data_IF_522873644038
#
_entry.id   IF_522873644038
#
_cell.length_a   1.000
_cell.length_b   1.000
_cell.length_c   1.000
_cell.angle_alpha   90.00
_cell.angle_beta   90.00
_cell.angle_gamma   90.00
#
_symmetry.space_group_name_H-M   'P 1'
#
loop_
_entity.id
_entity.type
_entity.pdbx_description
1 polymer ?
#
# COMPACT_ATOMS: atom_id res chain seq x y z
N UNK A 1 6.22 -26.99 -21.54
CA UNK A 1 5.69 -26.17 -20.05
C UNK A 1 5.01 -24.83 -20.80
N UNK A 2 3.53 -25.00 -20.71
CA UNK A 2 2.90 -23.54 -20.94
C UNK A 2 4.04 -22.20 -20.41
N UNK A 3 4.28 -21.06 -21.51
CA UNK A 3 4.60 -20.14 -21.14
C UNK A 3 3.40 -18.92 -19.65
N UNK A 4 4.17 -17.92 -19.79
CA UNK A 4 2.91 -17.49 -18.23
C UNK A 4 2.10 -16.99 -19.28
N UNK A 5 1.22 -17.19 -18.72
CA UNK A 5 -0.47 -16.60 -18.80
C UNK A 5 -0.57 -15.23 -18.58
N UNK A 6 0.59 -14.41 -18.43
CA UNK A 6 0.04 -13.12 -17.78
C UNK A 6 1.40 -12.44 -18.18
N UNK A 7 1.21 -11.21 -18.91
CA UNK A 7 2.66 -10.79 -19.12
C UNK A 7 3.35 -9.75 -18.89
N UNK A 8 5.30 -9.43 -18.28
CA UNK A 8 5.70 -8.69 -17.33
C UNK A 8 4.68 -7.32 -17.14
N UNK A 9 4.35 -6.59 -18.37
CA UNK A 9 3.75 -5.61 -18.32
C UNK A 9 2.21 -5.31 -17.49
N UNK A 10 1.75 -6.41 -18.01
CA UNK A 10 -0.11 -6.70 -17.19
C UNK A 10 0.37 -7.03 -15.51
N UNK A 11 1.23 -7.73 -15.19
CA UNK A 11 1.31 -8.24 -13.98
C UNK A 11 1.81 -7.30 -13.23
N UNK A 12 2.84 -6.13 -13.57
CA UNK A 12 3.65 -4.94 -13.27
C UNK A 12 1.72 -4.32 -13.09
N UNK A 13 1.26 -3.77 -14.10
CA UNK A 13 0.29 -2.92 -13.58
C UNK A 13 -0.20 -3.31 -12.42
N UNK A 14 -0.78 -4.83 -12.55
CA UNK A 14 -1.80 -5.25 -11.78
C UNK A 14 -0.90 -4.72 -10.05
N UNK A 15 -0.01 -5.15 -10.57
CA UNK A 15 0.91 -4.84 -8.79
C UNK A 15 1.03 -3.56 -8.42
N UNK A 16 0.95 -2.68 -8.98
CA UNK A 16 1.10 -1.31 -9.07
C UNK A 16 -0.10 -0.61 -8.39
N UNK A 17 -1.62 -1.15 -9.20
CA UNK A 17 -2.81 -1.07 -8.63
C UNK A 17 -3.20 -1.51 -7.13
N UNK A 18 -2.94 -2.60 -6.98
CA UNK A 18 -3.00 -3.47 -5.71
C UNK A 18 -2.14 -2.54 -4.61
N UNK A 19 -0.70 -2.41 -5.09
CA UNK A 19 0.13 -1.11 -3.92
C UNK A 19 -0.99 -0.32 -3.58
N UNK A 20 -1.33 0.58 -4.61
CA UNK A 20 -1.63 1.59 -4.33
C UNK A 20 -2.98 1.62 -3.57
N UNK A 21 -3.87 0.52 -3.82
CA UNK A 21 -5.46 0.19 -3.09
C UNK A 21 -4.96 -0.18 -1.89
N UNK A 22 -3.65 -0.57 -1.49
CA UNK A 22 -3.79 -0.67 -0.20
C UNK A 22 -3.57 0.47 0.80
N UNK A 23 -2.66 1.26 0.37
CA UNK A 23 -2.25 2.41 0.92
C UNK A 23 -3.21 3.13 1.07
N UNK A 24 -3.92 3.00 0.15
CA UNK A 24 -5.38 4.30 0.08
C UNK A 24 -6.76 3.55 1.28
N UNK A 25 -6.93 2.32 1.39
CA UNK A 25 -7.29 1.61 2.43
C UNK A 25 -7.10 1.55 3.85
N UNK A 26 -5.30 1.57 4.10
CA UNK A 26 -4.84 2.18 5.25
C UNK A 26 -5.18 3.69 5.67
N UNK A 27 -4.74 4.63 4.85
CA UNK A 27 -5.73 5.92 4.31
C UNK A 27 -6.44 6.12 4.99
N UNK A 28 -7.74 5.04 4.41
CA UNK A 28 -8.88 5.61 5.12
C UNK A 28 -9.12 4.59 6.05
N UNK A 29 -8.64 3.26 6.32
CA UNK A 29 -9.20 3.28 7.92
C UNK A 29 -7.96 3.98 9.00
N UNK A 30 -6.82 4.05 8.98
CA UNK A 30 -6.73 5.37 9.96
C UNK A 30 -7.70 6.90 10.23
N UNK A 31 -7.98 7.57 9.10
CA UNK A 31 -9.02 8.58 9.17
C UNK A 31 -10.57 8.20 9.75
N UNK A 32 -11.13 6.77 9.48
CA UNK A 32 -12.23 6.52 10.31
C UNK A 32 -11.67 5.81 11.84
N UNK A 33 -10.63 5.15 12.21
CA UNK A 33 -10.53 5.30 13.24
C UNK A 33 -9.76 6.78 14.45
N UNK A 34 -9.92 7.52 13.81
CA UNK A 34 -9.78 8.86 14.54
C UNK A 34 -11.07 9.42 14.67
N UNK A 35 -12.37 9.49 13.87
CA UNK A 35 -13.33 9.78 14.10
C UNK A 35 -14.30 9.00 15.17
N UNK A 36 -13.54 7.89 15.93
CA UNK A 36 -13.91 7.43 17.24
C UNK A 36 -13.70 8.30 18.07
N UNK A 37 -12.72 9.31 17.95
CA UNK A 37 -12.56 10.20 19.51
C UNK A 37 -12.88 11.77 19.16
N UNK A 38 -13.69 11.61 18.39
CA UNK A 38 -14.15 13.30 17.73
C UNK A 38 -13.21 14.38 17.57
N UNK A 39 -12.01 13.93 16.52
CA UNK A 39 -11.51 14.85 16.14
C UNK A 39 -11.87 16.04 15.64
N UNK A 40 -10.48 16.99 15.81
CA UNK A 40 -11.03 18.29 14.81
C UNK A 40 -10.43 17.66 13.51
N UNK A 41 -10.84 18.97 12.28
CA UNK A 41 -10.88 18.50 10.98
C UNK A 41 -9.12 18.59 10.71
N UNK A 42 -8.29 19.04 11.56
CA UNK A 42 -6.46 19.19 10.93
C UNK A 42 -6.18 17.78 12.05
N UNK A 43 -6.76 16.99 13.08
CA UNK A 43 -6.60 15.89 13.71
C UNK A 43 -6.80 14.76 12.22
N UNK A 44 -8.09 14.45 11.53
CA UNK A 44 -8.94 13.80 11.30
C UNK A 44 -6.99 13.90 9.88
N UNK A 45 -7.51 14.72 9.13
CA UNK A 45 -6.42 14.72 8.47
C UNK A 45 -4.90 14.65 8.19
N UNK A 46 -4.70 14.24 9.27
CA UNK A 46 -3.27 14.21 10.25
C UNK A 46 -2.79 12.26 10.23
N UNK A 47 -4.50 12.42 10.58
CA UNK A 47 -4.89 10.77 11.03
C UNK A 47 -4.61 10.01 9.56
N UNK A 48 -5.14 10.52 8.77
CA UNK A 48 -5.21 10.15 6.70
C UNK A 48 -3.83 10.08 6.30
N UNK A 49 -3.26 10.98 6.92
CA UNK A 49 -1.25 11.75 6.11
C UNK A 49 -0.62 10.21 7.10
N UNK A 50 -1.18 10.42 7.94
CA UNK A 50 0.42 9.53 8.90
C UNK A 50 -0.18 7.78 8.76
N UNK A 51 -1.47 7.63 8.79
CA UNK A 51 -1.82 6.10 8.33
C UNK A 51 -1.33 6.01 6.61
N UNK A 52 -1.86 6.94 5.77
CA UNK A 52 -1.43 6.60 4.43
C UNK A 52 0.57 6.71 4.28
N UNK A 53 1.06 7.70 5.01
CA UNK A 53 2.46 7.47 5.14
C UNK A 53 2.86 6.32 5.24
N UNK A 54 2.80 5.82 6.54
CA UNK A 54 2.83 4.44 7.10
C UNK A 54 2.71 3.53 6.07
N UNK A 55 1.40 3.25 5.29
CA UNK A 55 0.92 2.54 4.71
C UNK A 55 1.85 2.12 3.46
N UNK A 56 2.49 3.15 3.12
CA UNK A 56 2.98 3.58 1.99
C UNK A 56 4.82 3.30 2.33
N UNK A 57 5.04 3.53 3.54
CA UNK A 57 6.31 2.63 4.27
C UNK A 57 6.30 1.21 4.38
N UNK A 58 5.43 0.92 4.84
CA UNK A 58 4.99 -0.90 4.83
C UNK A 58 5.08 -1.38 3.61
N UNK A 59 4.32 -0.75 2.95
CA UNK A 59 4.43 -1.61 0.88
C UNK A 59 5.89 -1.48 0.51
N UNK A 60 6.53 -0.18 0.55
CA UNK A 60 7.77 -0.39 0.06
C UNK A 60 9.20 -1.44 1.11
N UNK A 61 8.94 -1.17 2.34
CA UNK A 61 9.39 -1.90 3.42
C UNK A 61 9.79 -3.69 2.72
N UNK A 62 8.21 -4.09 2.41
CA UNK A 62 7.69 -5.61 2.29
C UNK A 62 8.10 -5.63 0.57
N UNK A 63 8.02 -5.21 -0.34
CA UNK A 63 8.22 -5.16 -1.58
C UNK A 63 10.10 -4.86 -1.67
N UNK A 64 11.13 -4.36 -0.87
CA UNK A 64 12.18 -4.06 -1.03
C UNK A 64 12.41 -5.22 0.08
N UNK A 65 11.86 -5.38 0.92
CA UNK A 65 12.70 -6.86 1.25
C UNK A 65 12.12 -8.19 0.34
N UNK A 66 11.56 -8.64 -0.22
CA UNK A 66 11.35 -9.47 -1.41
C UNK A 66 11.80 -9.28 -2.68
N UNK A 67 12.45 -8.16 -2.72
CA UNK A 67 13.61 -8.41 -3.36
C UNK A 67 15.12 -8.52 -3.42
N UNK A 68 15.75 -8.45 -1.92
CA UNK A 68 16.60 -9.12 -1.43
C UNK A 68 16.59 -10.69 -1.41
N UNK A 69 15.44 -11.42 -1.12
CA UNK A 69 15.24 -12.74 -0.88
C UNK A 69 15.12 -13.29 -2.70
N UNK A 70 14.15 -12.66 -3.70
CA UNK A 70 14.23 -13.43 -4.97
C UNK A 70 15.19 -13.68 -5.37
N UNK A 71 15.01 -14.86 -5.75
CA UNK A 71 16.38 -15.44 -6.58
C UNK A 71 16.36 -14.47 -7.76
N UNK A 72 17.75 -14.30 -8.04
CA UNK A 72 17.72 -13.51 -9.22
C UNK A 72 17.64 -14.50 -10.63
N UNK A 73 16.21 -14.05 -11.27
CA UNK A 73 15.62 -15.17 -12.10
C UNK A 73 16.13 -14.60 -13.52
#
# INVERSE_FOLDING_TARGET
MVGPSITKEERDATNRRLKIGLVVLIGISGGLVSLQVDPTPAQFAAAVGVSSVLGFALTWFVVRTLREFSPKR
#
